data_IF_875833862226
#
_entry.id   IF_875833862226
#
_cell.length_a   1.000
_cell.length_b   1.000
_cell.length_c   1.000
_cell.angle_alpha   90.00
_cell.angle_beta   90.00
_cell.angle_gamma   90.00
#
_symmetry.space_group_name_H-M   'P 1'
#
loop_
_entity.id
_entity.type
_entity.pdbx_description
1 polymer ?
#
# COMPACT_ATOMS: atom_id res chain seq x y z
N UNK A 1 -27.25 31.18 70.58
CA UNK A 1 -28.55 31.89 70.65
C UNK A 1 -28.96 32.72 69.12
N UNK A 2 -30.07 32.09 69.04
CA UNK A 2 -30.91 32.50 67.58
C UNK A 2 -31.27 34.08 67.16
N UNK A 3 -31.07 33.81 65.94
CA UNK A 3 -32.12 34.39 65.13
C UNK A 3 -32.17 35.37 63.77
N UNK A 4 -32.77 35.19 62.64
CA UNK A 4 -33.00 35.35 61.63
C UNK A 4 -32.98 36.86 61.26
N UNK A 5 -33.10 37.49 60.16
CA UNK A 5 -33.62 37.64 59.20
C UNK A 5 -33.14 38.87 58.09
N UNK A 6 -33.46 38.42 56.87
CA UNK A 6 -34.23 38.97 55.78
C UNK A 6 -33.90 40.73 55.03
N UNK A 7 -33.28 40.54 53.79
CA UNK A 7 -33.15 41.29 52.37
C UNK A 7 -33.41 42.46 52.80
N UNK A 8 -33.31 43.80 51.76
CA UNK A 8 -33.99 44.78 50.54
C UNK A 8 -33.27 44.69 49.65
N UNK A 9 -34.73 44.73 48.70
CA UNK A 9 -34.31 44.53 47.11
C UNK A 9 -34.15 46.25 47.01
N UNK A 10 -33.06 46.36 46.18
CA UNK A 10 -32.58 47.90 45.17
C UNK A 10 -33.13 47.24 43.74
N UNK A 11 -33.66 48.10 42.90
CA UNK A 11 -34.52 47.95 42.11
C UNK A 11 -33.13 48.78 40.93
N UNK A 12 -32.77 48.18 39.85
CA UNK A 12 -31.79 49.03 39.08
C UNK A 12 -32.68 50.07 37.64
N UNK A 13 -32.34 51.19 37.39
CA UNK A 13 -32.74 52.14 36.47
C UNK A 13 -33.03 50.99 34.77
N UNK A 14 -34.39 51.88 33.92
CA UNK A 14 -34.79 51.32 33.53
C UNK A 14 -34.10 51.50 31.59
N UNK A 15 -33.37 51.87 32.14
CA UNK A 15 -32.61 52.59 30.89
C UNK A 15 -30.97 51.89 29.99
N UNK A 16 -30.74 50.64 30.72
CA UNK A 16 -29.58 49.51 30.43
C UNK A 16 -30.67 48.60 29.60
N UNK A 17 -31.72 48.35 29.87
CA UNK A 17 -32.39 47.19 29.42
C UNK A 17 -33.12 47.89 27.93
N UNK A 18 -33.02 48.67 27.86
CA UNK A 18 -33.33 48.89 26.31
C UNK A 18 -31.92 48.86 25.41
N UNK A 19 -31.01 48.80 25.65
CA UNK A 19 -29.78 49.15 25.05
C UNK A 19 -29.02 47.78 24.92
N UNK A 20 -29.56 46.47 25.63
CA UNK A 20 -29.22 45.43 25.45
C UNK A 20 -30.43 44.71 24.97
N UNK A 21 -31.49 44.94 24.89
CA UNK A 21 -32.73 44.46 23.55
C UNK A 21 -31.99 44.72 22.14
N UNK A 22 -31.60 46.07 22.26
CA UNK A 22 -31.25 46.46 20.46
C UNK A 22 -30.26 45.71 20.41
N UNK A 23 -28.96 45.04 20.93
CA UNK A 23 -27.83 44.34 20.92
C UNK A 23 -28.09 43.01 20.75
N UNK A 24 -29.12 42.69 21.55
CA UNK A 24 -29.43 41.20 21.05
C UNK A 24 -29.70 40.68 19.83
N UNK A 25 -30.90 42.01 19.24
CA UNK A 25 -31.67 41.38 18.36
C UNK A 25 -31.01 42.21 17.35
N UNK A 26 -29.72 43.01 17.25
CA UNK A 26 -28.86 43.02 16.19
C UNK A 26 -28.15 41.85 15.96
N UNK A 27 -27.04 41.29 17.38
CA UNK A 27 -26.63 40.14 17.19
C UNK A 27 -27.88 38.90 16.66
N UNK A 28 -29.04 38.25 16.71
CA UNK A 28 -29.73 37.78 16.07
C UNK A 28 -29.81 37.72 15.01
N UNK A 29 -30.24 39.22 14.16
CA UNK A 29 -30.58 39.24 12.66
C UNK A 29 -29.11 38.98 11.95
N UNK A 30 -27.78 38.93 12.41
CA UNK A 30 -26.63 38.58 11.82
C UNK A 30 -26.34 37.05 11.67
N UNK A 31 -26.66 36.50 12.36
CA UNK A 31 -26.40 34.85 12.60
C UNK A 31 -27.97 33.93 11.90
N UNK A 32 -28.63 35.26 11.40
CA UNK A 32 -29.47 34.34 10.72
C UNK A 32 -29.55 33.40 9.36
N UNK A 33 -29.02 34.60 8.32
CA UNK A 33 -27.77 33.95 7.29
C UNK A 33 -26.98 32.95 7.01
N UNK A 34 -26.30 32.56 8.27
CA UNK A 34 -24.91 31.41 8.67
C UNK A 34 -25.71 30.28 8.52
N UNK A 35 -26.72 30.23 9.28
CA UNK A 35 -28.13 28.84 9.74
C UNK A 35 -28.20 28.44 8.37
N UNK A 36 -29.09 29.39 7.24
CA UNK A 36 -29.53 28.81 6.57
C UNK A 36 -28.39 28.13 5.08
N UNK A 37 -27.39 28.83 4.83
CA UNK A 37 -26.23 27.72 4.31
C UNK A 37 -25.83 26.49 4.77
N UNK A 38 -26.08 25.79 6.13
CA UNK A 38 -26.07 24.62 6.28
C UNK A 38 -27.00 23.80 5.98
N UNK A 39 -27.80 23.87 4.76
CA UNK A 39 -29.04 22.97 4.72
C UNK A 39 -29.01 23.50 2.82
N UNK A 40 -29.21 22.42 2.40
CA UNK A 40 -28.99 21.36 1.94
C UNK A 40 -28.51 20.11 1.10
N UNK A 41 -27.01 20.02 0.93
CA UNK A 41 -27.37 18.67 -0.07
C UNK A 41 -27.98 17.56 1.08
N UNK A 42 -28.86 17.33 0.26
CA UNK A 42 -29.68 15.76 0.79
C UNK A 42 -28.68 14.99 -0.03
N UNK A 43 -27.80 14.40 0.18
CA UNK A 43 -26.94 13.38 -0.44
C UNK A 43 -28.75 12.28 -0.27
N UNK A 44 -28.99 11.96 -1.27
CA UNK A 44 -30.31 11.06 -1.65
C UNK A 44 -29.45 9.79 -1.56
N UNK A 45 -29.42 8.98 -0.63
CA UNK A 45 -28.90 7.71 -0.22
C UNK A 45 -29.66 7.39 -1.66
N UNK A 46 -28.79 7.06 -2.33
CA UNK A 46 -29.24 5.71 -3.74
C UNK A 46 -29.72 5.01 -3.35
N UNK A 47 -31.06 4.54 -3.66
CA UNK A 47 -31.92 3.74 -3.16
C UNK A 47 -31.36 2.02 -3.50
N UNK A 48 -30.31 1.79 -3.48
CA UNK A 48 -29.91 0.69 -3.64
C UNK A 48 -29.50 -0.10 -2.29
N UNK A 49 -29.92 -0.93 -1.81
CA UNK A 49 -29.57 -1.64 -0.93
C UNK A 49 -28.12 -1.66 -0.78
N UNK A 50 -27.27 -1.68 0.26
CA UNK A 50 -25.70 -1.81 0.03
C UNK A 50 -26.11 -3.48 0.32
N UNK A 51 -26.53 -4.08 0.91
CA UNK A 51 -27.07 -5.47 1.09
C UNK A 51 -26.82 -5.73 -0.15
N UNK A 52 -27.27 -5.70 -1.26
CA UNK A 52 -27.25 -6.53 -2.82
C UNK A 52 -26.46 -5.98 -3.97
N UNK A 53 -25.41 -4.94 -3.34
CA UNK A 53 -23.81 -5.23 -4.56
C UNK A 53 -22.92 -6.16 -4.14
N UNK A 54 -23.51 -6.95 -5.16
CA UNK A 54 -22.58 -7.97 -5.23
C UNK A 54 -21.51 -7.59 -6.16
N UNK A 55 -20.43 -8.52 -6.60
CA UNK A 55 -19.39 -8.30 -7.50
C UNK A 55 -19.75 -9.07 -8.35
N UNK A 56 -19.64 -9.08 -9.65
CA UNK A 56 -19.97 -10.47 -11.04
C UNK A 56 -19.03 -11.72 -10.41
N UNK A 57 -20.27 -12.90 -10.53
CA UNK A 57 -19.11 -14.06 -10.06
C UNK A 57 -17.71 -14.63 -9.81
N UNK A 58 -17.34 -14.11 -11.11
CA UNK A 58 -16.52 -14.17 -11.80
C UNK A 58 -14.99 -13.13 -11.24
N UNK A 59 -15.47 -12.09 -10.74
CA UNK A 59 -14.68 -11.19 -10.35
C UNK A 59 -13.89 -11.90 -8.72
N UNK A 60 -12.51 -11.50 -9.25
CA UNK A 60 -11.54 -12.16 -8.16
C UNK A 60 -10.88 -11.00 -7.25
N UNK A 61 -10.79 -11.10 -6.33
CA UNK A 61 -10.06 -10.41 -5.02
C UNK A 61 -8.77 -10.71 -4.91
N UNK A 62 -7.89 -9.81 -4.45
CA UNK A 62 -6.47 -10.50 -4.10
C UNK A 62 -5.09 -9.40 -3.59
N UNK A 63 -4.16 -9.53 -3.73
CA UNK A 63 -2.78 -9.12 -2.64
C UNK A 63 -2.15 -8.99 -3.80
N UNK A 64 -1.06 -8.19 -3.66
CA UNK A 64 0.05 -7.60 -4.54
C UNK A 64 1.24 -7.29 -4.18
N UNK A 65 2.36 -8.46 -4.42
CA UNK A 65 3.76 -7.63 -3.91
C UNK A 65 4.88 -7.45 -4.77
N UNK A 66 6.09 -7.19 -4.71
CA UNK A 66 7.07 -7.07 -5.53
C UNK A 66 8.29 -7.72 -4.82
N UNK A 67 9.19 -8.48 -5.84
CA UNK A 67 10.22 -9.13 -5.34
C UNK A 67 10.87 -8.54 -3.78
N UNK A 68 11.71 -7.20 -4.77
CA UNK A 68 12.39 -6.37 -3.67
C UNK A 68 11.94 -6.50 -2.39
N UNK A 69 10.64 -5.76 -2.74
CA UNK A 69 9.41 -4.89 -1.16
C UNK A 69 9.66 -6.34 -0.47
N UNK A 70 9.51 -7.70 -0.43
CA UNK A 70 8.87 -8.45 0.34
C UNK A 70 10.65 -9.85 0.57
N UNK A 71 10.65 -10.14 -0.24
CA UNK A 71 11.65 -11.38 -0.55
C UNK A 71 12.74 -11.32 0.74
N UNK A 72 13.61 -10.28 0.77
CA UNK A 72 15.05 -10.26 1.36
C UNK A 72 15.67 -11.42 0.88
N UNK A 73 17.04 -11.70 1.42
CA UNK A 73 17.71 -13.28 0.52
C UNK A 73 18.85 -12.21 0.08
N UNK A 74 19.20 -11.27 -0.38
CA UNK A 74 19.69 -10.27 -1.04
C UNK A 74 20.81 -10.82 -2.08
N UNK A 75 21.22 -11.27 -1.20
CA UNK A 75 23.14 -12.46 -1.92
C UNK A 75 22.93 -13.81 -1.44
N UNK A 76 21.76 -14.47 -0.98
CA UNK A 76 21.80 -16.07 -0.99
C UNK A 76 21.19 -16.94 -2.12
N UNK A 77 22.06 -17.95 -2.42
CA UNK A 77 22.13 -19.28 -2.96
C UNK A 77 22.08 -18.30 -4.65
N UNK A 78 23.09 -17.53 -4.74
CA UNK A 78 24.02 -16.95 -6.25
C UNK A 78 23.09 -15.94 -6.46
N UNK A 79 22.11 -15.45 -6.18
CA UNK A 79 21.47 -14.40 -6.51
C UNK A 79 22.68 -12.99 -6.52
N UNK A 80 22.20 -12.39 -7.67
CA UNK A 80 22.91 -10.83 -7.81
C UNK A 80 23.11 -9.95 -7.36
N UNK A 81 22.91 -8.96 -7.28
CA UNK A 81 22.73 -7.44 -6.83
C UNK A 81 21.99 -7.16 -7.95
N UNK A 82 20.60 -6.58 -7.80
CA UNK A 82 19.95 -5.16 -8.38
C UNK A 82 20.22 -4.02 -8.24
N UNK A 83 19.32 -3.15 -8.62
CA UNK A 83 19.55 -1.97 -8.89
C UNK A 83 19.02 -1.24 -7.58
N UNK A 84 18.28 -1.47 -6.69
CA UNK A 84 17.93 -1.61 -5.65
C UNK A 84 18.84 -1.82 -4.21
N UNK A 85 19.79 -3.00 -4.38
CA UNK A 85 20.85 -3.59 -3.28
C UNK A 85 21.82 -2.45 -3.65
N UNK A 86 22.26 -2.29 -4.95
CA UNK A 86 23.13 -1.14 -5.51
C UNK A 86 22.62 0.50 -4.56
N UNK A 87 21.78 0.93 -4.72
CA UNK A 87 21.42 2.19 -4.64
C UNK A 87 21.26 2.27 -3.07
N UNK A 88 20.66 1.22 -2.32
CA UNK A 88 20.53 1.52 -1.07
C UNK A 88 21.76 1.35 -0.13
N UNK A 89 22.65 0.66 -0.72
CA UNK A 89 23.42 0.26 -0.21
C UNK A 89 24.85 1.44 -0.23
N UNK A 90 25.01 1.83 -1.30
CA UNK A 90 25.90 3.48 -2.17
C UNK A 90 25.26 4.16 -1.64
N UNK A 91 24.09 4.99 -1.27
CA UNK A 91 23.44 5.72 -0.62
C UNK A 91 21.88 5.72 -0.54
N UNK A 92 22.38 5.05 1.05
CA UNK A 92 21.39 4.50 2.24
C UNK A 92 20.86 6.04 2.39
N UNK A 93 20.93 7.43 2.33
CA UNK A 93 20.65 8.26 2.56
C UNK A 93 19.38 8.67 1.52
N UNK A 94 19.00 8.54 0.37
CA UNK A 94 17.86 8.36 -0.11
C UNK A 94 17.01 7.66 -0.12
N UNK A 95 17.03 7.05 1.47
CA UNK A 95 15.84 6.11 2.00
C UNK A 95 15.58 6.87 3.30
N UNK A 96 14.56 7.57 3.60
CA UNK A 96 13.85 8.00 4.80
C UNK A 96 15.01 7.91 6.05
N UNK A 97 13.99 6.44 6.12
CA UNK A 97 14.73 5.23 7.45
C UNK A 97 16.59 4.94 7.40
N UNK A 98 16.89 5.18 6.42
CA UNK A 98 17.93 4.61 5.59
C UNK A 98 17.99 2.85 6.21
N UNK A 99 16.63 2.24 5.84
CA UNK A 99 16.78 0.69 5.57
C UNK A 99 16.88 0.37 4.03
N UNK A 100 16.99 -0.76 4.18
CA UNK A 100 17.29 -1.66 2.52
C UNK A 100 16.84 -2.68 2.80
N UNK A 101 16.08 -3.20 1.28
CA UNK A 101 15.59 -4.92 0.90
C UNK A 101 16.56 -6.02 1.66
N UNK A 102 17.37 -5.95 2.32
CA UNK A 102 18.48 -7.03 2.23
C UNK A 102 17.28 -8.18 2.89
N UNK A 103 16.51 -7.91 4.09
CA UNK A 103 16.31 -8.83 4.77
C UNK A 103 14.13 -8.50 4.29
N UNK A 104 14.08 -7.55 3.92
CA UNK A 104 12.79 -7.14 3.68
C UNK A 104 11.33 -7.73 4.67
N UNK A 105 10.42 -8.41 3.97
CA UNK A 105 9.83 -8.95 5.22
C UNK A 105 9.88 -10.67 5.60
N UNK A 106 11.12 -10.64 4.58
CA UNK A 106 11.73 -12.60 4.74
C UNK A 106 11.33 -13.63 4.06
N UNK A 107 10.38 -13.14 3.18
CA UNK A 107 9.34 -13.63 2.35
C UNK A 107 10.53 -15.06 1.59
N UNK A 108 11.44 -14.91 1.07
CA UNK A 108 12.24 -15.75 0.24
C UNK A 108 12.42 -17.20 1.28
N UNK A 109 12.47 -17.02 2.74
CA UNK A 109 12.08 -18.02 3.62
C UNK A 109 10.82 -18.12 4.03
N UNK A 110 10.17 -17.67 4.54
CA UNK A 110 8.82 -17.09 5.20
C UNK A 110 7.36 -17.14 4.21
N UNK A 111 7.93 -17.64 2.63
CA UNK A 111 6.56 -17.38 1.87
C UNK A 111 5.03 -18.50 2.31
N UNK A 112 5.53 -19.44 3.02
CA UNK A 112 4.36 -20.33 3.45
C UNK A 112 3.29 -19.74 4.74
N UNK A 113 4.37 -18.21 5.70
CA UNK A 113 3.09 -17.30 6.27
C UNK A 113 2.69 -16.19 5.69
N UNK A 114 3.16 -16.06 4.20
CA UNK A 114 2.26 -15.22 3.35
C UNK A 114 1.80 -16.09 2.59
N UNK A 115 1.31 -17.02 2.31
CA UNK A 115 0.29 -18.28 1.61
C UNK A 115 -0.84 -18.12 2.93
N UNK A 116 -0.17 -17.95 3.70
CA UNK A 116 -1.15 -18.33 5.46
C UNK A 116 -2.25 -17.06 5.70
N UNK A 117 -1.18 -16.35 5.33
CA UNK A 117 -2.07 -15.17 5.82
C UNK A 117 -2.63 -14.82 4.57
N UNK A 118 -3.08 -14.51 3.14
CA UNK A 118 -4.04 -14.91 1.91
C UNK A 118 -5.07 -15.83 2.09
N UNK A 119 -4.97 -16.79 2.92
CA UNK A 119 -6.06 -17.82 3.00
C UNK A 119 -6.82 -17.67 3.66
N UNK A 120 -6.17 -16.76 5.17
CA UNK A 120 -6.82 -16.22 6.29
C UNK A 120 -8.04 -15.16 5.67
N UNK A 121 -7.80 -14.23 4.87
CA UNK A 121 -8.46 -13.24 4.24
C UNK A 121 -9.58 -13.76 3.36
N UNK A 122 -9.23 -14.98 2.82
CA UNK A 122 -10.21 -15.52 1.61
C UNK A 122 -9.79 -14.88 0.47
N UNK A 123 -8.67 -14.47 -0.24
CA UNK A 123 -7.85 -14.01 -1.17
C UNK A 123 -8.47 -15.08 -2.65
N UNK A 124 -8.25 -14.69 -3.60
CA UNK A 124 -8.78 -15.58 -5.10
C UNK A 124 -7.37 -15.88 -5.66
N UNK A 125 -6.35 -14.73 -5.56
CA UNK A 125 -5.79 -15.10 -6.45
C UNK A 125 -4.00 -13.70 -5.89
N UNK A 126 -2.97 -14.43 -6.06
CA UNK A 126 -2.00 -13.63 -5.08
C UNK A 126 -1.02 -12.92 -6.78
N UNK A 127 -0.58 -11.93 -6.74
CA UNK A 127 0.72 -11.17 -7.61
C UNK A 127 1.49 -10.92 -6.80
N UNK A 128 2.75 -11.78 -7.52
CA UNK A 128 3.93 -11.56 -6.67
C UNK A 128 4.81 -11.29 -8.19
N UNK A 129 5.86 -10.44 -7.77
CA UNK A 129 6.94 -10.22 -9.07
C UNK A 129 8.10 -11.68 -8.93
N UNK A 130 9.05 -11.72 -10.18
CA UNK A 130 10.60 -12.73 -10.25
C UNK A 130 11.11 -11.73 -9.67
N UNK A 131 12.08 -11.87 -9.29
CA UNK A 131 13.15 -11.07 -9.14
C UNK A 131 14.51 -11.77 -10.03
N UNK A 132 14.46 -10.69 -11.58
CA UNK A 132 15.63 -11.17 -12.54
C UNK A 132 16.71 -11.58 -11.93
N UNK A 133 17.53 -10.62 -11.34
CA UNK A 133 18.67 -10.89 -10.14
C UNK A 133 18.67 -12.24 -9.45
N UNK A 134 17.88 -12.72 -9.17
CA UNK A 134 17.65 -13.83 -8.19
C UNK A 134 17.99 -15.34 -10.05
N UNK A 135 17.52 -15.44 -10.76
CA UNK A 135 17.09 -16.05 -11.51
C UNK A 135 18.18 -16.11 -12.79
N UNK A 136 18.61 -14.88 -13.18
CA UNK A 136 19.82 -14.32 -14.47
C UNK A 136 20.68 -13.47 -13.91
N UNK A 137 21.49 -13.49 -12.45
CA UNK A 137 22.24 -12.48 -12.11
C UNK A 137 23.20 -11.65 -13.14
N UNK A 138 23.69 -12.48 -13.98
CA UNK A 138 24.27 -11.41 -15.53
C UNK A 138 23.57 -11.45 -16.55
N UNK A 139 21.64 -11.49 -16.27
CA UNK A 139 21.15 -11.48 -17.11
C UNK A 139 21.18 -12.20 -18.70
N UNK A 140 21.72 -13.75 -18.37
CA UNK A 140 21.64 -14.57 -19.56
C UNK A 140 21.91 -15.91 -18.44
N UNK A 141 21.32 -16.72 -20.15
CA UNK A 141 21.38 -18.46 -18.92
C UNK A 141 22.67 -18.80 -18.98
N UNK A 142 23.99 -18.23 -19.03
CA UNK A 142 25.38 -18.92 -18.31
C UNK A 142 25.15 -18.71 -16.94
N UNK A 143 24.47 -17.55 -16.69
CA UNK A 143 24.31 -17.31 -15.01
C UNK A 143 23.38 -17.72 -13.81
N UNK A 144 22.65 -18.63 -15.12
CA UNK A 144 21.18 -19.41 -14.47
C UNK A 144 21.31 -20.02 -12.94
N UNK A 145 20.66 -19.54 -11.88
CA UNK A 145 20.30 -20.11 -11.25
C UNK A 145 18.95 -20.66 -10.12
N UNK A 146 19.75 -22.21 -10.63
CA UNK A 146 18.24 -22.97 -10.14
C UNK A 146 17.94 -23.01 -8.88
N UNK A 147 18.50 -22.51 -8.14
CA UNK A 147 17.84 -22.16 -6.62
C UNK A 147 17.05 -20.88 -7.10
N UNK A 148 16.92 -20.04 -7.77
CA UNK A 148 16.14 -18.79 -7.41
C UNK A 148 14.54 -19.84 -8.69
N UNK A 149 15.18 -20.51 -9.26
CA UNK A 149 13.85 -21.05 -10.04
C UNK A 149 13.27 -21.93 -9.03
N UNK A 150 13.84 -22.96 -7.93
CA UNK A 150 13.28 -23.76 -7.38
C UNK A 150 12.98 -22.99 -6.03
N UNK A 151 12.64 -21.93 -5.65
CA UNK A 151 12.09 -20.65 -4.92
C UNK A 151 10.85 -20.29 -5.43
N UNK A 152 10.53 -19.98 -6.66
CA UNK A 152 9.33 -19.98 -7.29
C UNK A 152 8.20 -20.94 -7.61
N UNK A 153 8.89 -21.94 -7.80
CA UNK A 153 8.42 -23.38 -7.79
C UNK A 153 7.41 -23.56 -6.73
N UNK A 154 8.41 -24.04 -6.06
CA UNK A 154 7.91 -23.91 -4.10
C UNK A 154 6.86 -22.74 -4.02
N UNK A 155 7.15 -21.63 -4.53
CA UNK A 155 6.21 -20.52 -3.83
C UNK A 155 4.18 -21.11 -4.96
N UNK A 156 4.81 -21.04 -6.67
CA UNK A 156 3.76 -21.47 -6.96
C UNK A 156 2.64 -22.56 -7.21
N UNK A 157 3.70 -23.66 -6.80
CA UNK A 157 3.04 -24.61 -6.20
C UNK A 157 2.16 -25.37 -4.59
N UNK A 158 3.06 -24.19 -3.77
CA UNK A 158 2.11 -23.56 -2.70
C UNK A 158 0.69 -23.01 -2.70
N UNK A 159 0.90 -21.60 -4.24
CA UNK A 159 -0.37 -21.14 -4.10
C UNK A 159 -1.46 -21.63 -4.38
N UNK A 160 -0.93 -22.95 -6.03
CA UNK A 160 -2.08 -23.48 -6.42
C UNK A 160 -2.50 -24.58 -5.55
N UNK A 161 -1.46 -25.29 -4.42
CA UNK A 161 -2.11 -25.85 -3.49
C UNK A 161 -2.99 -25.79 -2.68
N UNK A 162 -2.88 -24.03 -2.15
CA UNK A 162 -3.64 -23.28 -1.44
C UNK A 162 -5.25 -22.67 -1.80
N UNK A 163 -5.11 -23.08 -3.25
CA UNK A 163 -6.25 -22.99 -4.29
C UNK A 163 -6.28 -21.31 -4.25
N UNK A 164 -5.22 -20.30 -4.27
CA UNK A 164 -4.58 -19.06 -4.71
C UNK A 164 -4.39 -19.54 -6.15
N UNK A 165 -4.69 -18.23 -7.51
CA UNK A 165 -4.18 -18.67 -8.46
C UNK A 165 -2.70 -17.41 -8.04
N UNK A 166 -1.77 -17.67 -9.19
CA UNK A 166 -0.37 -17.37 -8.97
C UNK A 166 -1.04 -15.91 -10.56
N UNK A 167 -0.48 -14.79 -10.22
CA UNK A 167 -0.40 -13.90 -10.93
C UNK A 167 0.98 -13.37 -11.05
N UNK A 168 1.82 -13.58 -12.57
CA UNK A 168 3.19 -13.39 -12.31
C UNK A 168 3.56 -11.82 -12.94
N UNK A 169 4.46 -10.75 -12.38
CA UNK A 169 4.72 -10.07 -13.00
C UNK A 169 6.59 -9.95 -13.38
N UNK A 170 6.95 -9.92 -14.43
CA UNK A 170 7.90 -10.18 -14.83
C UNK A 170 9.61 -9.19 -13.95
N UNK A 171 8.68 -8.36 -14.49
CA UNK A 171 9.82 -7.10 -14.14
C UNK A 171 9.06 -6.04 -12.75
N UNK A 172 9.54 -5.69 -12.12
CA UNK A 172 9.11 -4.79 -10.93
C UNK A 172 9.87 -3.71 -10.28
N UNK A 173 10.90 -3.03 -11.35
CA UNK A 173 11.89 -2.01 -11.37
C UNK A 173 13.00 -2.73 -10.59
N UNK A 174 13.59 -4.15 -10.47
CA UNK A 174 14.36 -5.00 -9.56
C UNK A 174 15.61 -5.25 -10.87
N UNK A 175 15.88 -4.63 -11.69
CA UNK A 175 16.81 -5.17 -12.19
C UNK A 175 18.03 -5.33 -12.21
N UNK A 176 18.75 -6.93 -12.60
CA UNK A 176 20.17 -7.11 -12.16
C UNK A 176 20.87 -5.94 -12.52
N UNK A 177 22.25 -5.30 -11.55
CA UNK A 177 22.84 -4.40 -11.35
C UNK A 177 23.87 -4.48 -12.87
N UNK A 178 23.98 -5.89 -13.09
CA UNK A 178 25.14 -6.09 -14.47
C UNK A 178 23.95 -5.52 -15.44
N UNK A 179 22.50 -5.63 -15.80
CA UNK A 179 21.85 -5.42 -16.96
C UNK A 179 22.04 -4.40 -17.32
N UNK A 180 22.20 -2.82 -15.91
CA UNK A 180 22.06 -1.96 -15.27
C UNK A 180 23.60 -0.84 -16.13
N UNK A 181 24.83 -1.96 -15.15
CA UNK A 181 25.84 -1.29 -16.19
C UNK A 181 26.11 -1.17 -17.33
N UNK A 182 25.04 -2.17 -18.44
CA UNK A 182 25.28 -2.41 -19.80
C UNK A 182 24.14 -0.85 -20.74
N UNK A 183 23.81 -0.49 -19.48
CA UNK A 183 22.96 1.07 -20.06
C UNK A 183 21.56 0.76 -19.24
N UNK A 184 21.04 -0.35 -18.74
CA UNK A 184 19.59 -0.63 -18.39
C UNK A 184 18.32 -1.03 -19.38
N UNK A 185 17.03 -0.19 -19.10
CA UNK A 185 16.29 -0.13 -20.00
C UNK A 185 16.53 1.19 -21.20
N UNK A 186 17.27 1.89 -21.19
CA UNK A 186 17.79 2.41 -22.07
C UNK A 186 18.75 2.28 -23.48
N UNK A 187 19.26 0.94 -23.09
CA UNK A 187 19.76 0.31 -23.82
C UNK A 187 19.80 -0.46 -24.74
N UNK A 188 19.97 -0.57 -26.46
CA UNK A 188 19.61 -1.48 -27.13
C UNK A 188 19.44 -2.53 -27.12
N UNK A 189 20.66 -2.93 -25.77
CA UNK A 189 21.13 -4.51 -24.93
C UNK A 189 19.72 -4.81 -24.47
N UNK A 190 18.59 -4.18 -23.93
CA UNK A 190 17.73 -4.41 -22.92
C UNK A 190 17.06 -5.74 -23.50
N UNK A 191 16.04 -4.82 -24.65
CA UNK A 191 15.30 -6.02 -25.45
C UNK A 191 15.86 -7.69 -25.53
N UNK A 192 17.28 -7.68 -25.90
CA UNK A 192 17.62 -8.61 -25.85
C UNK A 192 17.54 -10.17 -24.34
N UNK A 193 18.54 -9.22 -23.62
CA UNK A 193 18.43 -9.61 -21.86
C UNK A 193 17.10 -10.02 -21.85
N UNK A 194 15.67 -9.27 -21.75
CA UNK A 194 15.07 -8.92 -21.34
C UNK A 194 14.14 -10.25 -22.07
N UNK A 195 14.29 -11.01 -23.33
CA UNK A 195 13.57 -11.68 -24.12
C UNK A 195 14.42 -12.99 -23.55
N UNK A 196 15.56 -13.28 -23.51
CA UNK A 196 16.27 -13.88 -22.88
C UNK A 196 15.82 -14.70 -21.25
N UNK A 197 15.65 -13.30 -20.18
CA UNK A 197 15.28 -13.78 -19.31
C UNK A 197 13.58 -14.41 -19.33
N UNK A 198 12.40 -13.77 -19.80
CA UNK A 198 11.34 -13.96 -20.51
C UNK A 198 11.30 -15.24 -20.87
N UNK A 199 11.54 -15.76 -21.64
CA UNK A 199 12.11 -16.98 -22.41
C UNK A 199 12.20 -18.14 -21.14
N UNK A 200 13.08 -17.80 -20.44
CA UNK A 200 13.33 -18.39 -19.03
C UNK A 200 12.09 -18.74 -18.52
N UNK A 201 11.49 -17.72 -17.72
CA UNK A 201 10.12 -17.77 -16.81
C UNK A 201 9.23 -18.88 -17.74
N UNK A 202 8.54 -18.77 -18.98
CA UNK A 202 8.09 -19.41 -19.58
C UNK A 202 8.01 -21.10 -20.03
N UNK A 203 9.72 -21.57 -19.66
CA UNK A 203 9.95 -22.48 -19.56
C UNK A 203 9.47 -23.66 -18.72
#
# INVERSE_FOLDING_TARGET
MQYSSTSQLQTEPRSDRMNWVKSVVLLGLLLAPLIECAKLVEVTPVSGNAEDRKFPEWFKFGAATAAYQIEGGWNEDGRGASVWDTLTHDHPELVVDRDNGDVAADSYHRFQEDIKALQEVGFNFYRFSISWARILPEGDLSSLKQAGIDYYNKLIDALIEAGIEPVVTMVHYDLPQYVQNLGGLVSPLFVKYFEIYADTLFR
#
